data_IF_219719143952
#
_entry.id   IF_219719143952
#
_cell.length_a   1.000
_cell.length_b   1.000
_cell.length_c   1.000
_cell.angle_alpha   90.00
_cell.angle_beta   90.00
_cell.angle_gamma   90.00
#
_symmetry.space_group_name_H-M   'P 1'
#
loop_
_entity.id
_entity.type
_entity.pdbx_description
1 polymer ?
#
# COMPACT_ATOMS: atom_id res chain seq x y z
N UNK A 1 53.37 -25.83 76.83
CA UNK A 1 53.25 -24.53 78.08
C UNK A 1 52.83 -22.97 76.84
N UNK A 2 51.46 -23.18 76.59
CA UNK A 2 50.64 -22.83 78.42
C UNK A 2 48.70 -22.86 77.84
N UNK A 3 48.15 -23.14 78.63
CA UNK A 3 48.16 -24.29 80.01
C UNK A 3 46.92 -24.22 80.16
N UNK A 4 46.18 -25.81 80.54
CA UNK A 4 45.41 -25.97 81.78
C UNK A 4 44.42 -25.75 81.68
N UNK A 5 43.10 -26.77 82.58
CA UNK A 5 43.63 -27.52 83.97
C UNK A 5 42.58 -28.89 83.33
N UNK A 6 43.04 -30.44 83.24
CA UNK A 6 43.48 -30.97 84.55
C UNK A 6 41.84 -31.07 85.57
N UNK A 7 41.25 -32.04 86.27
CA UNK A 7 41.63 -33.03 86.77
C UNK A 7 40.13 -33.71 86.90
N UNK A 8 39.86 -34.55 86.97
CA UNK A 8 39.91 -36.11 87.90
C UNK A 8 38.48 -37.16 87.18
N UNK A 9 39.49 -38.40 87.44
CA UNK A 9 38.75 -39.42 87.89
C UNK A 9 37.34 -39.65 87.88
N UNK A 10 37.69 -41.47 86.76
CA UNK A 10 37.25 -42.14 87.11
C UNK A 10 35.97 -42.73 88.04
N UNK A 11 34.89 -43.58 86.99
CA UNK A 11 34.18 -44.53 87.33
C UNK A 11 33.48 -45.29 86.27
N UNK A 12 34.27 -46.95 86.26
CA UNK A 12 33.63 -47.59 85.28
C UNK A 12 32.29 -47.88 86.10
N UNK A 13 31.21 -48.26 85.26
CA UNK A 13 30.46 -49.27 85.74
C UNK A 13 29.74 -49.60 83.63
N UNK A 14 30.40 -50.81 83.67
CA UNK A 14 28.97 -51.18 83.01
C UNK A 14 27.68 -51.73 83.09
N UNK A 15 27.13 -51.22 81.92
CA UNK A 15 25.80 -51.60 81.79
C UNK A 15 25.55 -52.92 81.15
N UNK A 16 25.09 -54.17 82.82
CA UNK A 16 24.41 -55.37 82.77
C UNK A 16 22.97 -55.23 82.25
N UNK A 17 22.72 -54.98 80.96
CA UNK A 17 21.13 -55.35 80.89
C UNK A 17 20.20 -56.46 81.82
N UNK A 18 20.05 -55.73 82.48
CA UNK A 18 19.29 -56.41 83.91
C UNK A 18 18.12 -57.11 82.90
N UNK A 19 17.86 -58.25 82.89
CA UNK A 19 16.52 -59.19 82.31
C UNK A 19 15.37 -58.85 82.96
N UNK A 20 14.48 -58.26 82.11
CA UNK A 20 13.33 -57.43 82.84
C UNK A 20 12.24 -58.69 83.50
N UNK A 21 12.56 -58.36 84.63
CA UNK A 21 11.72 -59.21 85.29
C UNK A 21 10.15 -59.52 85.14
N UNK A 22 9.57 -60.51 85.37
CA UNK A 22 7.85 -60.76 84.86
C UNK A 22 7.04 -59.96 85.51
N UNK A 23 7.36 -59.39 86.70
CA UNK A 23 7.31 -58.31 87.71
C UNK A 23 6.97 -57.07 86.99
N UNK A 24 8.25 -56.41 86.55
CA UNK A 24 8.65 -54.94 86.12
C UNK A 24 8.07 -55.15 84.81
N UNK A 25 7.47 -55.86 83.94
CA UNK A 25 6.72 -55.94 82.92
C UNK A 25 5.55 -56.03 82.94
N UNK A 26 4.78 -56.84 84.33
CA UNK A 26 3.39 -56.66 84.44
C UNK A 26 3.17 -55.24 85.24
N UNK A 27 3.95 -54.69 85.77
CA UNK A 27 3.73 -53.31 86.53
C UNK A 27 3.64 -52.24 85.28
N UNK A 28 4.62 -52.49 84.14
CA UNK A 28 4.60 -51.85 82.42
C UNK A 28 3.29 -51.76 81.99
N UNK A 29 2.68 -53.34 81.87
CA UNK A 29 1.32 -52.99 81.30
C UNK A 29 0.04 -52.54 82.45
N UNK A 30 0.52 -52.42 83.96
CA UNK A 30 -0.43 -52.19 84.69
C UNK A 30 -0.63 -50.76 84.22
N UNK A 31 0.69 -49.92 84.28
CA UNK A 31 0.77 -49.02 83.72
C UNK A 31 0.70 -48.17 82.22
N UNK A 32 0.41 -49.16 81.94
CA UNK A 32 0.25 -48.50 80.16
C UNK A 32 -1.53 -48.69 80.35
N UNK A 33 -2.14 -49.32 81.33
CA UNK A 33 -3.77 -49.38 81.10
C UNK A 33 -4.03 -48.74 81.96
N UNK A 34 -3.43 -47.56 82.96
CA UNK A 34 -3.48 -46.58 83.73
C UNK A 34 -3.67 -45.73 82.99
N UNK A 35 -2.82 -45.22 81.82
CA UNK A 35 -2.80 -44.32 80.67
C UNK A 35 -3.67 -44.73 79.97
N UNK A 36 -4.30 -45.83 79.55
CA UNK A 36 -5.44 -45.99 78.83
C UNK A 36 -6.56 -45.05 79.29
N UNK A 37 -6.96 -45.69 80.38
CA UNK A 37 -8.06 -44.91 81.53
C UNK A 37 -8.06 -43.68 81.52
N UNK A 38 -6.49 -42.79 81.80
CA UNK A 38 -6.56 -41.44 81.34
C UNK A 38 -6.92 -40.82 80.18
N UNK A 39 -6.46 -41.81 79.23
CA UNK A 39 -7.10 -41.39 77.62
C UNK A 39 -8.64 -41.25 77.47
N UNK A 40 -8.88 -42.45 78.04
CA UNK A 40 -10.60 -42.49 77.80
C UNK A 40 -11.63 -41.25 78.73
N UNK A 41 -11.20 -41.11 80.20
CA UNK A 41 -11.03 -39.70 80.60
C UNK A 41 -11.18 -38.08 79.43
N UNK A 42 -10.23 -38.33 78.99
CA UNK A 42 -10.38 -37.07 77.81
C UNK A 42 -10.76 -37.37 76.83
N UNK A 43 -11.61 -38.21 76.74
CA UNK A 43 -12.32 -38.10 75.01
C UNK A 43 -11.12 -38.89 74.04
N UNK A 44 -9.84 -38.97 74.61
CA UNK A 44 -9.28 -39.42 73.32
C UNK A 44 -9.05 -40.95 73.07
N UNK A 45 -10.43 -41.44 73.14
CA UNK A 45 -10.75 -42.54 72.70
C UNK A 45 -9.95 -43.64 72.08
N UNK A 46 -8.96 -43.24 70.87
CA UNK A 46 -8.65 -44.00 69.89
C UNK A 46 -6.85 -44.27 70.34
N UNK A 47 -6.55 -43.64 71.35
CA UNK A 47 -5.17 -43.54 71.97
C UNK A 47 -5.37 -44.29 73.52
N UNK A 48 -6.90 -44.27 73.80
CA UNK A 48 -7.01 -45.47 74.98
C UNK A 48 -6.73 -46.86 74.61
N UNK A 49 -7.70 -46.85 73.59
CA UNK A 49 -7.68 -48.44 72.34
C UNK A 49 -6.10 -48.84 72.30
N UNK A 50 -5.45 -47.58 71.91
CA UNK A 50 -3.76 -48.34 71.21
C UNK A 50 -3.00 -48.86 72.78
N UNK A 51 -3.02 -47.99 73.91
CA UNK A 51 -2.67 -48.39 74.94
C UNK A 51 -3.13 -49.34 75.62
N UNK A 52 -4.38 -49.49 75.75
CA UNK A 52 -5.05 -51.33 76.40
C UNK A 52 -4.24 -52.40 75.30
N UNK A 53 -4.46 -52.29 74.05
CA UNK A 53 -4.13 -53.16 73.59
C UNK A 53 -2.71 -53.25 73.30
N UNK A 54 -1.87 -52.50 73.65
CA UNK A 54 -0.39 -52.84 74.28
C UNK A 54 -0.47 -54.03 74.84
N UNK A 55 -1.38 -53.20 76.30
CA UNK A 55 -1.05 -53.76 77.58
C UNK A 55 -1.39 -55.11 77.85
N UNK A 56 -2.37 -55.37 76.60
CA UNK A 56 -2.68 -57.01 76.88
C UNK A 56 -1.98 -57.65 75.92
N UNK A 57 -1.28 -57.48 74.57
CA UNK A 57 0.05 -57.55 74.37
C UNK A 57 1.31 -58.16 75.18
N UNK A 58 1.52 -57.03 76.13
CA UNK A 58 2.19 -57.34 76.88
C UNK A 58 2.21 -58.48 78.15
N UNK A 59 0.89 -58.73 78.60
CA UNK A 59 0.43 -59.10 79.52
C UNK A 59 0.24 -60.58 79.23
N UNK A 60 -0.20 -61.14 77.78
CA UNK A 60 0.51 -62.38 77.21
C UNK A 60 1.54 -62.65 76.67
N UNK A 61 2.71 -61.88 76.37
CA UNK A 61 3.93 -62.38 76.22
C UNK A 61 4.66 -62.91 77.76
N UNK A 62 3.75 -62.15 78.85
CA UNK A 62 4.31 -62.77 80.12
C UNK A 62 3.93 -63.97 80.63
N UNK A 63 2.53 -64.25 79.84
CA UNK A 63 2.11 -65.42 80.55
C UNK A 63 2.65 -66.77 79.54
N UNK A 64 3.29 -66.25 78.36
CA UNK A 64 3.89 -67.58 77.44
C UNK A 64 5.42 -67.74 77.57
N UNK A 65 5.87 -66.32 78.43
CA UNK A 65 7.36 -66.73 78.85
C UNK A 65 7.61 -67.11 80.38
N UNK A 66 6.61 -67.03 81.13
CA UNK A 66 6.73 -67.16 82.87
C UNK A 66 5.63 -67.76 82.72
N UNK A 67 5.17 -69.29 82.33
CA UNK A 67 3.73 -69.84 82.61
C UNK A 67 2.75 -69.58 83.92
N UNK A 68 3.37 -70.35 85.09
CA UNK A 68 3.42 -70.48 86.46
C UNK A 68 3.93 -69.20 87.07
N UNK A 69 3.92 -68.06 86.77
CA UNK A 69 4.31 -67.08 87.57
C UNK A 69 3.02 -66.12 87.55
N UNK A 70 2.28 -66.12 88.72
CA UNK A 70 0.75 -65.42 88.93
C UNK A 70 -0.50 -65.66 88.02
N UNK A 71 -0.22 -66.51 87.87
CA UNK A 71 -1.13 -66.81 86.26
C UNK A 71 -2.35 -66.34 86.21
N UNK A 72 -3.20 -66.80 87.72
CA UNK A 72 -4.41 -66.23 88.28
C UNK A 72 -4.61 -64.48 88.06
N UNK A 73 -3.85 -63.90 87.84
CA UNK A 73 -3.34 -62.67 88.53
C UNK A 73 -3.02 -61.73 86.77
N UNK A 74 -2.58 -62.60 86.07
CA UNK A 74 -2.46 -62.00 84.86
C UNK A 74 -3.43 -62.70 83.81
N UNK A 75 -4.21 -63.19 83.63
CA UNK A 75 -5.41 -63.90 83.14
C UNK A 75 -6.19 -63.35 83.06
N UNK A 76 -6.40 -62.75 84.47
CA UNK A 76 -7.58 -61.54 85.24
C UNK A 76 -7.52 -60.53 84.47
N UNK A 77 -6.07 -60.01 84.75
CA UNK A 77 -5.61 -58.30 83.82
C UNK A 77 -6.06 -58.93 82.13
N UNK A 78 -5.65 -59.71 81.48
CA UNK A 78 -5.56 -59.84 80.33
C UNK A 78 -7.38 -59.78 79.78
N UNK A 79 -8.39 -60.44 80.75
CA UNK A 79 -9.86 -60.45 80.56
C UNK A 79 -10.25 -59.20 80.69
N UNK A 80 -9.76 -58.24 81.88
CA UNK A 80 -10.05 -57.17 82.10
C UNK A 80 -10.22 -56.14 81.07
N UNK A 81 -8.87 -55.89 80.85
CA UNK A 81 -8.10 -55.00 79.62
C UNK A 81 -9.14 -55.53 78.55
N UNK A 82 -8.94 -56.76 78.29
CA UNK A 82 -9.96 -56.78 76.86
C UNK A 82 -11.48 -56.73 76.98
N UNK A 83 -12.16 -57.04 78.18
CA UNK A 83 -13.29 -56.53 78.40
C UNK A 83 -13.79 -54.68 78.27
N UNK A 84 -12.20 -54.10 78.56
CA UNK A 84 -12.25 -52.31 78.21
C UNK A 84 -11.98 -51.88 77.32
N UNK A 85 -11.25 -52.94 76.15
CA UNK A 85 -11.32 -52.69 74.91
C UNK A 85 -12.71 -53.07 73.97
N UNK A 86 -13.20 -53.79 74.18
CA UNK A 86 -14.22 -53.97 73.94
C UNK A 86 -15.83 -52.82 73.82
N UNK A 87 -15.26 -52.41 75.10
CA UNK A 87 -16.36 -51.21 75.99
C UNK A 87 -16.19 -50.33 75.04
N UNK A 88 -14.88 -49.96 74.72
CA UNK A 88 -14.21 -49.01 73.68
C UNK A 88 -14.66 -48.46 72.12
N UNK A 89 -14.95 -49.72 71.95
CA UNK A 89 -15.04 -50.29 70.10
C UNK A 89 -16.45 -49.56 69.84
N UNK A 90 -17.85 -49.69 70.62
CA UNK A 90 -18.53 -48.96 69.77
C UNK A 90 -18.70 -47.48 69.99
N UNK A 91 -17.95 -47.21 71.14
CA UNK A 91 -17.67 -45.44 71.54
C UNK A 91 -16.67 -44.89 70.26
N UNK A 92 -15.74 -45.05 69.76
CA UNK A 92 -14.75 -45.00 68.69
C UNK A 92 -15.70 -45.05 67.47
N UNK A 93 -16.63 -46.03 66.95
CA UNK A 93 -17.45 -45.97 66.17
C UNK A 93 -18.33 -45.00 66.08
N UNK A 94 -18.98 -44.19 67.05
CA UNK A 94 -19.87 -43.28 67.22
C UNK A 94 -19.05 -41.83 67.51
N UNK A 95 -17.64 -41.88 67.73
CA UNK A 95 -16.91 -40.47 67.80
C UNK A 95 -17.51 -39.75 66.90
N UNK A 96 -18.42 -38.67 67.09
CA UNK A 96 -18.68 -37.61 66.21
C UNK A 96 -17.47 -36.87 65.82
N UNK A 97 -17.28 -36.62 64.49
CA UNK A 97 -16.07 -35.68 64.07
C UNK A 97 -15.93 -34.14 65.10
N UNK A 98 -14.68 -33.91 65.26
CA UNK A 98 -14.81 -32.39 65.79
C UNK A 98 -15.48 -31.56 64.74
N UNK A 99 -15.60 -30.50 65.37
CA UNK A 99 -15.92 -29.21 64.64
C UNK A 99 -14.69 -28.50 64.02
N UNK A 100 -13.67 -28.82 64.53
CA UNK A 100 -12.15 -28.43 63.81
C UNK A 100 -12.00 -28.81 63.14
N UNK A 101 -11.95 -30.06 62.92
CA UNK A 101 -12.04 -31.49 61.99
C UNK A 101 -13.28 -31.01 60.58
N UNK A 102 -14.28 -30.52 60.37
CA UNK A 102 -14.96 -30.64 59.91
C UNK A 102 -14.46 -28.89 59.50
N UNK A 103 -13.75 -27.75 60.02
CA UNK A 103 -13.51 -27.16 59.56
C UNK A 103 -12.36 -26.95 58.90
N UNK A 104 -11.29 -27.61 58.97
CA UNK A 104 -10.35 -28.07 58.10
C UNK A 104 -10.40 -28.71 56.79
N UNK A 105 -11.70 -29.76 56.95
CA UNK A 105 -12.24 -30.24 55.57
C UNK A 105 -12.66 -29.59 54.87
N UNK A 106 -13.80 -28.45 55.11
CA UNK A 106 -14.48 -27.05 54.28
C UNK A 106 -13.41 -26.41 53.66
N UNK A 107 -12.43 -25.88 54.56
CA UNK A 107 -11.19 -25.16 53.70
C UNK A 107 -10.22 -26.06 53.03
N UNK A 108 -10.43 -27.23 52.99
CA UNK A 108 -9.62 -27.76 52.49
C UNK A 108 -10.33 -27.69 51.11
N UNK A 109 -11.43 -28.06 50.91
CA UNK A 109 -12.21 -28.00 50.11
C UNK A 109 -12.40 -26.42 48.84
N UNK A 110 -12.59 -25.64 50.26
CA UNK A 110 -12.42 -24.17 49.81
C UNK A 110 -11.00 -23.89 48.64
N UNK A 111 -10.41 -24.21 49.40
CA UNK A 111 -8.81 -23.98 48.98
C UNK A 111 -8.90 -24.46 46.87
N UNK A 112 -9.25 -26.51 47.26
CA UNK A 112 -9.47 -26.94 46.04
C UNK A 112 -10.23 -26.30 45.05
N UNK A 113 -11.24 -25.87 45.18
CA UNK A 113 -12.12 -25.08 44.64
C UNK A 113 -11.61 -23.44 44.11
N UNK A 114 -10.95 -23.07 45.05
CA UNK A 114 -9.99 -21.48 44.42
C UNK A 114 -8.75 -21.90 43.16
N UNK A 115 -8.43 -23.41 43.64
CA UNK A 115 -6.95 -23.69 42.93
C UNK A 115 -7.81 -23.77 41.38
N UNK A 116 -9.01 -24.80 41.47
CA UNK A 116 -9.70 -25.06 40.28
C UNK A 116 -10.13 -23.38 39.16
N UNK A 117 -10.62 -22.41 39.80
CA UNK A 117 -10.88 -21.08 39.38
C UNK A 117 -9.60 -20.03 39.34
N UNK A 118 -8.72 -20.25 39.31
CA UNK A 118 -7.02 -19.76 39.39
C UNK A 118 -6.99 -20.53 37.91
N UNK A 119 -7.04 -21.55 37.80
CA UNK A 119 -6.73 -22.43 36.49
C UNK A 119 -7.66 -22.06 35.29
N UNK A 120 -8.49 -22.14 35.74
CA UNK A 120 -9.44 -21.39 34.72
C UNK A 120 -9.27 -20.06 34.45
N UNK A 121 -9.04 -19.28 35.39
CA UNK A 121 -8.88 -18.02 35.32
C UNK A 121 -7.42 -17.22 34.23
N UNK A 122 -6.18 -18.36 34.61
CA UNK A 122 -5.06 -18.52 33.56
C UNK A 122 -5.52 -18.90 32.12
N UNK A 123 -6.30 -19.83 32.29
CA UNK A 123 -6.94 -20.26 30.75
C UNK A 123 -7.36 -19.45 29.88
N UNK A 124 -8.38 -18.27 30.53
CA UNK A 124 -8.80 -17.48 30.12
C UNK A 124 -7.92 -16.44 29.96
N UNK A 125 -7.18 -16.18 30.31
CA UNK A 125 -5.96 -14.90 30.34
C UNK A 125 -5.20 -15.54 28.97
N UNK A 126 -4.62 -16.42 29.11
CA UNK A 126 -3.87 -17.35 27.79
C UNK A 126 -4.76 -17.08 26.51
N UNK A 127 -5.93 -17.22 26.58
CA UNK A 127 -6.96 -16.82 25.32
C UNK A 127 -6.95 -15.14 24.86
N UNK A 128 -7.53 -14.46 26.04
CA UNK A 128 -7.51 -13.51 25.78
C UNK A 128 -6.16 -12.40 25.26
N UNK A 129 -4.98 -12.69 25.90
CA UNK A 129 -3.79 -12.52 25.54
C UNK A 129 -3.41 -13.01 23.83
N UNK A 130 -3.89 -14.12 23.82
CA UNK A 130 -3.71 -14.52 22.02
C UNK A 130 -4.71 -13.63 21.38
N UNK A 131 -6.07 -13.50 21.87
CA UNK A 131 -6.88 -12.68 20.82
C UNK A 131 -6.59 -11.22 20.64
N UNK A 132 -5.94 -10.65 21.54
CA UNK A 132 -5.10 -9.37 21.92
C UNK A 132 -3.88 -9.22 20.15
N UNK A 133 -3.38 -10.08 20.77
CA UNK A 133 -1.85 -10.54 19.58
C UNK A 133 -2.53 -10.23 17.95
N UNK A 134 -3.79 -11.08 18.17
CA UNK A 134 -4.33 -11.51 16.98
C UNK A 134 -5.04 -9.88 16.21
N UNK A 135 -5.46 -9.29 16.98
CA UNK A 135 -6.40 -8.37 16.64
C UNK A 135 -4.94 -7.25 16.70
N UNK A 136 -4.20 -7.29 17.44
CA UNK A 136 -2.82 -5.89 17.04
C UNK A 136 -2.54 -6.73 15.44
N UNK A 137 -2.39 -7.70 15.35
CA UNK A 137 -1.85 -8.32 13.77
C UNK A 137 -2.42 -7.64 12.72
N UNK A 138 -3.95 -7.83 13.12
CA UNK A 138 -5.04 -7.77 11.84
C UNK A 138 -4.98 -6.13 11.51
N UNK A 139 -5.31 -5.30 12.69
CA UNK A 139 -5.13 -4.12 12.50
C UNK A 139 -3.75 -3.22 11.99
N UNK A 140 -2.28 -4.09 12.24
CA UNK A 140 -1.60 -3.99 11.68
C UNK A 140 -1.70 -3.65 9.61
N UNK A 141 -2.27 -4.67 9.50
CA UNK A 141 -2.13 -5.24 8.41
C UNK A 141 -3.38 -4.30 7.22
N UNK A 142 -4.78 -4.18 8.33
CA UNK A 142 -5.69 -3.04 7.41
C UNK A 142 -5.15 -1.76 7.57
N UNK A 143 -4.00 -1.22 8.10
CA UNK A 143 -3.10 0.37 8.36
C UNK A 143 -2.32 0.08 6.75
N UNK A 144 -1.80 -1.19 6.70
CA UNK A 144 -0.99 -1.15 5.41
C UNK A 144 -1.67 -0.94 4.43
N UNK A 145 -3.04 -2.37 4.50
CA UNK A 145 -4.08 -2.20 3.29
C UNK A 145 -4.60 -0.64 3.08
N UNK A 146 -5.03 -0.32 4.12
CA UNK A 146 -5.27 1.46 3.35
C UNK A 146 -3.80 2.74 3.16
N UNK A 147 -2.98 2.26 3.59
CA UNK A 147 -1.51 3.07 2.75
C UNK A 147 -1.61 2.87 2.08
N UNK A 148 -1.72 1.25 1.17
CA UNK A 148 -1.65 1.43 -0.43
C UNK A 148 -2.79 1.73 -1.20
N UNK A 149 -4.22 1.90 -0.14
CA UNK A 149 -5.40 2.35 -1.16
C UNK A 149 -4.76 3.90 -1.50
N UNK A 150 -3.95 4.41 -0.39
CA UNK A 150 -3.93 5.51 -0.64
C UNK A 150 -2.56 6.34 -1.76
N UNK A 151 -2.24 5.18 -1.89
CA UNK A 151 -0.92 4.95 -2.70
C UNK A 151 -1.64 5.26 -4.41
N UNK A 152 -2.00 3.80 -4.65
CA UNK A 152 -2.82 3.82 -5.91
C UNK A 152 -3.86 4.81 -6.06
N UNK A 153 -4.70 5.47 -5.04
CA UNK A 153 -5.51 6.91 -5.29
C UNK A 153 -5.03 7.72 -5.87
N UNK A 154 -3.68 7.78 -5.46
CA UNK A 154 -2.74 9.32 -5.98
C UNK A 154 -2.26 8.98 -7.27
N UNK A 155 -1.72 7.31 -7.63
CA UNK A 155 -1.55 7.16 -8.91
C UNK A 155 -2.18 7.04 -9.66
N UNK A 156 -3.77 6.55 -9.90
CA UNK A 156 -4.82 6.90 -10.35
C UNK A 156 -5.45 8.41 -10.79
N UNK A 157 -5.23 9.13 -10.17
CA UNK A 157 -5.68 10.80 -10.12
C UNK A 157 -4.23 11.42 -10.76
N UNK A 158 -3.05 11.01 -10.58
CA UNK A 158 -1.58 11.05 -11.84
C UNK A 158 -2.15 10.64 -12.99
N UNK A 159 -1.95 9.32 -13.43
CA UNK A 159 -2.59 8.66 -14.52
C UNK A 159 -3.76 9.81 -15.15
N UNK A 160 -5.12 9.83 -14.72
CA UNK A 160 -6.11 10.30 -15.20
C UNK A 160 -5.70 11.65 -15.91
N UNK A 161 -4.77 12.54 -15.18
CA UNK A 161 -4.34 14.06 -15.10
C UNK A 161 -3.19 13.82 -16.37
N UNK A 162 -2.51 13.02 -16.70
CA UNK A 162 -1.51 12.20 -17.90
C UNK A 162 -2.18 12.17 -18.96
N UNK A 163 -3.49 11.62 -19.04
CA UNK A 163 -4.46 11.11 -19.88
C UNK A 163 -5.52 12.56 -20.17
N UNK A 164 -5.25 13.17 -19.68
CA UNK A 164 -6.44 14.59 -20.28
C UNK A 164 -5.52 15.22 -21.04
N UNK A 165 -3.49 15.37 -20.16
CA UNK A 165 -3.36 15.85 -20.79
C UNK A 165 -2.89 15.64 -22.59
N UNK A 166 -2.67 14.18 -22.34
CA UNK A 166 -2.48 13.29 -23.78
C UNK A 166 -3.31 13.79 -24.61
N UNK A 167 -4.63 14.04 -24.17
CA UNK A 167 -5.40 14.39 -24.97
C UNK A 167 -5.54 15.79 -25.55
N UNK A 168 -5.34 16.29 -24.82
CA UNK A 168 -5.33 17.64 -25.21
C UNK A 168 -3.88 17.87 -25.99
N UNK A 169 -3.03 17.48 -26.27
CA UNK A 169 -1.94 17.33 -27.57
C UNK A 169 -2.63 16.70 -28.45
N UNK A 170 -3.19 15.84 -28.37
CA UNK A 170 -3.84 15.14 -29.36
C UNK A 170 -4.61 15.94 -30.40
N UNK A 171 -5.58 16.84 -29.84
CA UNK A 171 -6.45 18.02 -30.04
C UNK A 171 -5.51 19.15 -31.32
N UNK A 172 -4.54 19.47 -30.27
CA UNK A 172 -3.84 20.49 -30.85
C UNK A 172 -3.17 20.06 -31.92
N UNK A 173 -2.74 18.86 -31.58
CA UNK A 173 -1.88 18.34 -32.95
C UNK A 173 -2.81 17.58 -34.61
N UNK A 174 -3.98 17.42 -34.15
CA UNK A 174 -5.35 17.19 -35.20
C UNK A 174 -5.85 18.76 -35.79
N UNK A 175 -5.29 20.23 -34.82
CA UNK A 175 -5.89 21.23 -35.25
C UNK A 175 -4.43 21.76 -36.22
N UNK A 176 -3.16 21.35 -35.79
CA UNK A 176 -2.17 21.57 -36.72
C UNK A 176 -2.33 21.26 -37.90
N UNK A 177 -2.33 19.92 -37.90
CA UNK A 177 -3.29 19.02 -39.26
C UNK A 177 -3.52 19.52 -40.04
N UNK A 178 -5.17 20.06 -39.45
CA UNK A 178 -6.24 20.81 -40.44
C UNK A 178 -5.30 22.20 -40.78
N UNK A 179 -4.83 23.08 -40.08
CA UNK A 179 -4.65 24.25 -40.35
C UNK A 179 -3.26 24.35 -41.60
N UNK A 180 -2.23 23.08 -41.26
CA UNK A 180 -1.49 23.10 -42.68
C UNK A 180 -1.99 22.25 -43.84
N UNK A 181 -3.23 21.86 -43.71
CA UNK A 181 -4.10 21.50 -44.67
C UNK A 181 -4.98 22.72 -45.53
N UNK A 182 -5.39 23.17 -44.62
CA UNK A 182 -5.77 24.53 -44.92
C UNK A 182 -4.50 25.44 -45.88
N UNK A 183 -3.74 25.75 -45.40
CA UNK A 183 -2.52 26.53 -45.89
C UNK A 183 -2.04 26.20 -47.71
N UNK A 184 -2.03 24.26 -47.46
CA UNK A 184 -1.79 23.77 -48.38
C UNK A 184 -2.52 24.36 -49.94
N UNK A 185 -3.82 23.80 -49.58
CA UNK A 185 -5.17 24.16 -50.53
C UNK A 185 -5.46 26.07 -50.70
N UNK A 186 -5.15 26.85 -49.95
CA UNK A 186 -4.53 28.25 -49.74
C UNK A 186 -4.00 28.48 -51.01
N UNK A 187 -2.51 27.63 -50.69
CA UNK A 187 -1.06 27.93 -51.63
C UNK A 187 -1.09 27.86 -53.16
N UNK A 188 -2.16 26.51 -53.31
CA UNK A 188 -2.54 25.53 -54.14
C UNK A 188 -3.65 26.90 -55.41
N UNK A 189 -4.48 27.62 -54.66
CA UNK A 189 -5.18 28.45 -54.87
C UNK A 189 -4.75 29.58 -55.38
N UNK A 190 -3.48 30.18 -54.70
CA UNK A 190 -3.32 31.58 -55.16
C UNK A 190 -2.29 31.44 -56.39
N UNK A 191 -1.47 29.89 -56.21
CA UNK A 191 -0.43 29.71 -57.49
C UNK A 191 -1.38 29.30 -58.69
N UNK A 192 -2.71 29.08 -58.65
CA UNK A 192 -3.72 28.90 -59.86
C UNK A 192 -3.60 30.21 -60.22
N UNK A 193 -4.62 30.94 -59.33
CA UNK A 193 -5.05 33.08 -60.26
C UNK A 193 -3.75 33.39 -60.19
N UNK A 194 -2.72 33.36 -59.68
CA UNK A 194 -1.40 33.96 -60.09
C UNK A 194 -0.72 33.67 -61.41
N UNK A 195 -0.87 31.97 -61.91
CA UNK A 195 -0.79 31.75 -63.49
C UNK A 195 -1.58 31.83 -63.90
N UNK A 196 -3.18 32.30 -63.99
CA UNK A 196 -4.09 32.57 -64.70
C UNK A 196 -3.89 34.32 -65.04
N UNK A 197 -3.53 34.81 -64.13
CA UNK A 197 -3.17 36.43 -64.07
C UNK A 197 -2.10 36.63 -65.09
N UNK A 198 -1.22 35.76 -64.75
CA UNK A 198 0.33 35.36 -65.81
C UNK A 198 -0.20 35.58 -67.05
N UNK A 199 -1.12 34.48 -67.90
CA UNK A 199 -0.76 34.29 -68.69
C UNK A 199 -1.91 35.36 -69.49
N UNK A 200 -2.89 35.44 -68.86
CA UNK A 200 -3.91 36.80 -68.93
C UNK A 200 -3.14 38.19 -69.28
N UNK A 201 -1.64 38.74 -68.77
CA UNK A 201 -0.96 39.76 -69.05
C UNK A 201 -0.12 39.22 -70.03
N UNK A 202 0.57 38.37 -70.11
CA UNK A 202 0.93 37.49 -71.24
C UNK A 202 0.82 37.85 -72.62
N UNK A 203 -0.70 37.35 -72.71
CA UNK A 203 -1.65 37.72 -73.88
C UNK A 203 -1.76 39.14 -74.48
N UNK A 204 -1.82 39.68 -73.58
CA UNK A 204 -2.21 41.66 -73.63
C UNK A 204 -0.67 41.93 -74.05
N UNK A 205 0.09 41.59 -73.37
CA UNK A 205 1.50 41.95 -74.36
C UNK A 205 1.82 41.61 -75.41
N UNK A 206 1.40 40.24 -76.23
CA UNK A 206 1.51 40.30 -77.05
C UNK A 206 0.76 40.65 -78.16
N UNK A 207 -0.87 40.90 -77.54
CA UNK A 207 -1.22 41.49 -78.45
C UNK A 207 -1.03 43.29 -78.84
N UNK A 208 -0.58 43.55 -77.28
CA UNK A 208 -0.41 44.95 -77.99
C UNK A 208 1.17 45.36 -78.64
N UNK A 209 1.77 44.29 -78.61
CA UNK A 209 3.06 44.19 -79.33
C UNK A 209 3.03 43.99 -80.82
N UNK A 210 1.76 43.31 -81.63
CA UNK A 210 1.44 43.20 -82.38
C UNK A 210 0.67 44.07 -83.38
N UNK A 211 -0.25 44.83 -82.17
CA UNK A 211 -0.68 46.01 -82.35
C UNK A 211 0.59 47.53 -83.05
N UNK A 212 1.55 47.23 -82.04
CA UNK A 212 2.63 48.32 -82.53
C UNK A 212 3.44 48.23 -83.74
N UNK A 213 3.40 46.25 -83.85
CA UNK A 213 4.17 46.35 -85.42
C UNK A 213 3.46 46.75 -86.22
N UNK A 214 2.16 46.48 -86.34
CA UNK A 214 0.61 46.64 -87.40
C UNK A 214 1.01 48.58 -87.49
N UNK A 215 0.76 49.00 -86.84
CA UNK A 215 1.08 50.72 -86.23
C UNK A 215 2.30 51.25 -86.96
N UNK A 216 3.29 50.78 -86.89
CA UNK A 216 4.34 50.77 -87.32
C UNK A 216 4.42 50.89 -88.29
N UNK A 217 3.80 49.51 -89.44
CA UNK A 217 3.50 49.32 -90.87
C UNK A 217 2.70 50.58 -91.38
N UNK A 218 2.00 50.21 -90.94
CA UNK A 218 1.10 51.41 -91.31
C UNK A 218 1.44 52.98 -91.48
N UNK A 219 2.49 53.47 -90.28
CA UNK A 219 3.37 54.66 -90.51
C UNK A 219 4.35 54.79 -91.45
N UNK A 220 4.81 53.45 -91.63
CA UNK A 220 5.51 53.53 -92.59
C UNK A 220 5.43 53.87 -93.83
N UNK A 221 3.78 53.12 -94.15
CA UNK A 221 3.38 53.05 -95.69
C UNK A 221 2.31 54.24 -95.86
N UNK A 222 2.18 54.66 -95.04
CA UNK A 222 1.59 56.41 -94.85
C UNK A 222 2.96 57.27 -95.09
N UNK A 223 4.01 57.22 -94.43
CA UNK A 223 5.44 58.18 -95.03
C UNK A 223 5.58 57.77 -96.41
N UNK A 224 5.91 56.90 -96.73
CA UNK A 224 5.62 56.01 -98.54
C UNK A 224 5.09 56.73 -99.56
N UNK A 225 3.95 57.10 -99.15
CA UNK A 225 2.28 57.46 -99.71
C UNK A 225 2.66 59.13 -99.76
N UNK A 226 3.28 59.66 -98.65
CA UNK A 226 3.23 60.70 -98.71
C UNK A 226 4.75 61.30 -99.25
N UNK A 227 5.52 60.78 -99.60
CA UNK A 227 7.29 60.71 -100.04
C UNK A 227 6.44 60.87 -101.69
N UNK A 228 5.91 59.63 -102.34
CA UNK A 228 5.44 59.55 -103.47
C UNK A 228 4.45 60.57 -104.29
N UNK A 229 3.60 61.08 -102.86
CA UNK A 229 2.90 62.68 -103.81
C UNK A 229 3.48 63.19 -103.83
N UNK A 230 4.48 63.57 -102.95
CA UNK A 230 5.12 65.13 -102.90
C UNK A 230 6.00 65.21 -104.19
N UNK A 231 6.89 63.70 -104.13
CA UNK A 231 7.57 63.61 -105.79
C UNK A 231 6.68 63.80 -107.23
N UNK A 232 5.66 63.16 -106.90
CA UNK A 232 4.37 63.64 -108.40
C UNK A 232 4.23 65.33 -107.95
N UNK A 233 3.66 65.93 -107.00
CA UNK A 233 3.19 67.08 -107.17
C UNK A 233 4.60 68.16 -107.99
N UNK A 234 5.86 67.87 -107.19
CA UNK A 234 7.11 68.37 -107.53
C UNK A 234 7.11 68.42 -109.19
N UNK A 235 6.95 66.89 -109.75
CA UNK A 235 6.74 66.75 -111.10
C UNK A 235 5.92 67.71 -111.72
N UNK A 236 4.47 67.78 -111.28
CA UNK A 236 3.45 68.23 -112.33
C UNK A 236 3.71 70.15 -112.15
N UNK A 237 4.16 70.46 -110.53
CA UNK A 237 5.05 71.89 -111.06
C UNK A 237 5.95 72.19 -111.87
N UNK A 238 6.63 71.34 -111.86
CA UNK A 238 7.78 71.38 -112.78
C UNK A 238 7.34 71.09 -114.33
N UNK A 239 6.34 70.49 -114.86
CA UNK A 239 5.97 70.19 -116.05
C UNK A 239 4.87 71.88 -116.14
N UNK A 240 3.74 72.23 -115.20
CA UNK A 240 3.40 73.22 -115.41
C UNK A 240 3.90 74.68 -115.24
N UNK A 241 5.68 74.76 -114.91
CA UNK A 241 6.37 76.05 -114.84
C UNK A 241 7.10 75.95 -116.60
N UNK A 242 7.43 74.62 -117.12
CA UNK A 242 7.54 74.32 -118.53
C UNK A 242 6.40 74.63 -119.23
N UNK A 243 5.12 74.57 -119.27
CA UNK A 243 4.13 74.87 -119.93
C UNK A 243 3.54 76.64 -119.96
N UNK A 244 3.88 76.85 -118.87
CA UNK A 244 3.79 78.76 -118.81
C UNK A 244 4.96 78.92 -119.32
N UNK A 245 5.87 78.39 -119.30
CA UNK A 245 7.13 79.74 -119.74
C UNK A 245 7.29 79.14 -121.57
N UNK A 246 6.59 78.00 -121.96
CA UNK A 246 6.38 77.69 -123.21
C UNK A 246 4.93 78.67 -123.63
N UNK A 247 4.00 78.78 -123.17
CA UNK A 247 2.65 79.90 -123.30
C UNK A 247 3.61 81.12 -123.60
N UNK A 248 4.26 81.88 -122.15
CA UNK A 248 4.86 83.24 -122.16
C UNK A 248 5.72 83.18 -123.74
N UNK A 249 6.43 82.37 -123.97
CA UNK A 249 7.36 82.18 -125.69
C UNK A 249 6.41 82.62 -126.63
N UNK A 250 5.10 81.59 -126.81
CA UNK A 250 4.58 81.82 -127.61
C UNK A 250 3.27 83.18 -127.54
N UNK A 251 2.96 83.37 -126.30
CA UNK A 251 2.25 85.20 -126.47
C UNK A 251 4.01 86.31 -127.07
N UNK A 252 4.73 85.91 -126.83
CA UNK A 252 6.02 87.13 -127.15
C UNK A 252 6.07 86.94 -128.27
N UNK A 253 6.07 85.70 -129.51
CA UNK A 253 6.24 85.47 -130.67
C UNK A 253 5.09 86.22 -131.34
N UNK A 254 3.73 85.88 -130.88
CA UNK A 254 2.33 86.33 -131.17
C UNK A 254 2.36 87.85 -131.21
N UNK A 255 2.81 88.40 -130.17
CA UNK A 255 2.81 89.91 -130.31
C UNK A 255 4.28 90.45 -131.13
N UNK A 256 5.12 90.03 -130.80
CA UNK A 256 6.20 90.12 -132.00
C UNK A 256 5.51 90.06 -133.45
N UNK A 257 4.99 88.95 -134.04
CA UNK A 257 3.90 88.62 -135.16
C UNK A 257 3.03 89.65 -135.85
N UNK A 258 2.25 89.90 -134.88
CA UNK A 258 1.45 90.82 -134.74
C UNK A 258 2.11 92.44 -135.07
N UNK A 259 2.95 92.96 -134.39
CA UNK A 259 3.64 94.45 -134.71
C UNK A 259 4.41 93.81 -136.13
N UNK A 260 4.88 93.51 -136.45
CA UNK A 260 5.69 93.06 -137.36
C UNK A 260 4.22 93.14 -138.97
N UNK A 261 3.01 92.43 -138.29
CA UNK A 261 2.14 92.68 -139.52
C UNK A 261 1.40 94.67 -139.24
N UNK A 262 1.04 94.81 -138.25
CA UNK A 262 0.41 96.39 -138.28
C UNK A 262 1.57 97.39 -138.72
N UNK A 263 3.15 96.96 -138.91
CA UNK A 263 4.42 97.76 -138.88
C UNK A 263 4.17 97.11 -141.07
N UNK A 264 3.99 96.05 -141.30
CA UNK A 264 3.40 96.05 -142.83
C UNK A 264 2.25 96.67 -143.54
N UNK A 265 1.28 96.82 -142.44
CA UNK A 265 -0.10 97.46 -142.76
C UNK A 265 0.05 99.27 -142.77
N UNK A 266 1.14 99.95 -141.59
CA UNK A 266 1.17 100.88 -141.53
C UNK A 266 2.41 101.43 -143.05
N UNK A 267 3.35 100.79 -143.75
CA UNK A 267 4.40 101.08 -145.01
C UNK A 267 3.43 100.42 -146.20
N UNK A 268 2.09 100.09 -146.26
CA UNK A 268 1.26 100.20 -147.55
C UNK A 268 0.18 101.20 -147.46
N UNK A 269 0.54 102.54 -146.99
CA UNK A 269 0.04 103.99 -147.29
C UNK A 269 0.72 104.77 -147.19
#
# INVERSE_FOLDING_TARGET
MPTTRLILALLLTTGLCAAQTPEDRFFAAADSARQAELATTKGDWQRAHDLYTAAIAELKKIRAEFPNWNEQVVDFRIRTFTQQLADLKPVLATATPSPEELRLRQLTADLAAAQTQIAELETVRTQLTAKLAELESQTADLRAARDEISRLTTANQQLTAQLAELRAQFTDLQNQAQLKQQLAAETVAREKSTAETLAAVTAERDALRDANTQLTGELTAARQQLADRLAQLTTQLATAERELTALRDQVARATDHRAALLDAAAGAR
#
